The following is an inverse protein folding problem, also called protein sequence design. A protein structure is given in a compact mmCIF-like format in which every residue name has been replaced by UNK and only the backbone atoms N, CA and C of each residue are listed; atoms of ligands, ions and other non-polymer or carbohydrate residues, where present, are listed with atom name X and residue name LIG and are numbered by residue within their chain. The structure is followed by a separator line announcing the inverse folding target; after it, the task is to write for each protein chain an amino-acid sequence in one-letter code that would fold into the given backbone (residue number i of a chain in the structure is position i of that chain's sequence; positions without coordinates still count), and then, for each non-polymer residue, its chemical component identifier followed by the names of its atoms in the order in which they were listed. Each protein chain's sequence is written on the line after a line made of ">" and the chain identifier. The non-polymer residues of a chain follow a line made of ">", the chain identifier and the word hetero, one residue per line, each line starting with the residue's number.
data_IF_822196056629
#
_entry.id   IF_822196056629
#
_cell.length_a   1.000
_cell.length_b   1.000
_cell.length_c   1.000
_cell.angle_alpha   90.00
_cell.angle_beta   90.00
_cell.angle_gamma   90.00
#
_symmetry.space_group_name_H-M   'P 1'
#
loop_
_entity.id
_entity.type
_entity.pdbx_description
1 polymer ?
#
# COMPACT_ATOMS: atom_id res chain seq x y z
N UNK A 1 9.90 6.29 -1.92
CA UNK A 1 11.19 6.09 -0.56
C UNK A 1 12.07 7.47 -0.44
N UNK A 2 12.72 8.22 -1.85
CA UNK A 2 12.64 9.11 -1.92
C UNK A 2 12.30 10.56 -0.69
N UNK A 3 11.07 10.39 -0.67
CA UNK A 3 10.36 11.37 0.35
C UNK A 3 10.95 10.85 2.14
N UNK A 4 10.68 10.03 1.90
CA UNK A 4 10.88 8.74 3.79
C UNK A 4 12.52 9.20 4.01
N UNK A 5 13.66 9.19 2.96
CA UNK A 5 14.81 9.06 3.36
C UNK A 5 14.98 10.66 3.35
N UNK A 6 14.75 11.88 2.84
CA UNK A 6 15.15 12.88 2.73
C UNK A 6 14.44 13.95 3.96
N UNK A 7 13.69 13.14 4.77
CA UNK A 7 12.64 13.99 5.87
C UNK A 7 13.49 13.07 7.05
N UNK A 8 13.72 12.19 6.84
CA UNK A 8 14.77 11.26 7.89
C UNK A 8 16.52 11.90 7.90
N UNK A 9 17.27 12.03 7.01
CA UNK A 9 18.26 12.77 7.20
C UNK A 9 18.35 14.35 6.19
N UNK A 10 18.11 15.16 6.97
CA UNK A 10 17.91 16.42 6.09
C UNK A 10 18.64 17.51 6.06
N UNK A 11 20.23 17.10 6.18
CA UNK A 11 21.25 17.47 6.21
C UNK A 11 22.48 17.31 5.46
N UNK A 12 21.59 15.60 4.52
CA UNK A 12 22.33 14.58 3.74
C UNK A 12 22.39 15.12 2.24
N UNK A 13 22.62 15.18 1.24
CA UNK A 13 22.02 15.64 -0.40
C UNK A 13 21.58 13.89 -0.59
N UNK A 14 20.14 13.55 -0.36
CA UNK A 14 19.50 12.25 -0.09
C UNK A 14 19.32 11.66 -1.42
N UNK A 15 19.17 12.99 -2.21
CA UNK A 15 19.13 13.19 -3.84
C UNK A 15 20.07 12.59 -4.93
N UNK A 16 21.53 13.26 -3.70
CA UNK A 16 22.49 12.36 -4.68
C UNK A 16 22.85 10.87 -4.45
N UNK A 17 22.37 10.77 -3.28
CA UNK A 17 22.86 9.25 -2.43
C UNK A 17 22.12 8.10 -3.10
N UNK A 18 20.42 8.42 -3.15
CA UNK A 18 19.58 7.36 -3.77
C UNK A 18 19.95 7.09 -5.52
N UNK A 19 20.91 6.28 -5.47
CA UNK A 19 20.58 5.75 -6.24
C UNK A 19 19.56 5.07 -7.23
N UNK A 20 18.84 4.29 -6.56
CA UNK A 20 17.04 3.68 -7.11
C UNK A 20 16.18 4.42 -6.45
N UNK A 21 15.47 5.32 -7.39
CA UNK A 21 14.15 6.18 -7.25
C UNK A 21 13.25 5.09 -6.91
N UNK A 22 13.14 4.73 -6.00
CA UNK A 22 11.97 3.67 -5.53
C UNK A 22 10.77 4.48 -5.69
N UNK A 23 10.25 4.73 -6.75
CA UNK A 23 9.26 5.83 -7.49
C UNK A 23 7.80 4.32 -7.49
N UNK A 24 6.97 3.67 -6.55
CA UNK A 24 6.47 2.93 -6.70
C UNK A 24 5.10 3.12 -7.35
N UNK A 25 4.97 5.01 -7.28
CA UNK A 25 3.77 5.54 -8.53
C UNK A 25 4.15 5.52 -10.10
N UNK A 26 5.21 5.30 -10.64
CA UNK A 26 5.54 5.33 -12.20
C UNK A 26 5.23 3.72 -12.29
N UNK A 27 4.67 2.42 -10.81
CA UNK A 27 4.83 1.07 -11.93
C UNK A 27 3.31 1.21 -11.30
N UNK A 28 2.66 2.27 -10.66
CA UNK A 28 1.23 1.89 -9.90
C UNK A 28 0.14 1.57 -11.48
N UNK A 29 0.75 2.44 -12.31
CA UNK A 29 -0.58 2.87 -13.65
C UNK A 29 -0.63 1.30 -14.50
N UNK A 30 0.49 0.50 -14.57
CA UNK A 30 0.38 -0.64 -15.04
C UNK A 30 -0.32 -1.96 -13.95
N UNK A 31 -0.89 -1.88 -12.81
CA UNK A 31 -1.44 -2.58 -11.78
C UNK A 31 -2.80 -2.52 -11.93
N UNK A 32 -3.25 -3.93 -12.47
CA UNK A 32 -5.14 -3.73 -13.21
C UNK A 32 -5.35 -4.64 -12.16
N UNK A 33 -4.71 -5.76 -10.95
CA UNK A 33 -5.12 -6.27 -10.22
C UNK A 33 -6.13 -5.38 -9.19
N UNK A 34 -7.07 -6.25 -8.49
CA UNK A 34 -7.66 -5.59 -7.16
C UNK A 34 -6.59 -5.81 -6.21
N UNK A 35 -6.64 -4.78 -5.89
CA UNK A 35 -5.49 -4.37 -4.31
C UNK A 35 -5.97 -3.90 -3.13
N UNK A 36 -5.69 -4.83 -2.20
CA UNK A 36 -5.99 -4.31 -0.76
C UNK A 36 -4.64 -3.34 -0.09
N UNK A 37 -4.79 -2.47 0.40
CA UNK A 37 -3.86 -1.29 1.54
C UNK A 37 -4.09 -1.21 2.50
N UNK A 38 -3.60 -2.08 3.40
CA UNK A 38 -3.74 -1.65 4.90
C UNK A 38 -2.61 -0.77 5.38
N UNK A 39 -2.53 0.00 5.94
CA UNK A 39 -1.66 1.37 6.40
C UNK A 39 -1.82 1.69 7.52
N UNK A 40 -0.96 1.77 9.21
CA UNK A 40 -1.09 2.54 9.57
C UNK A 40 -1.43 3.90 10.07
N UNK A 41 -1.95 4.25 11.09
CA UNK A 41 -2.45 5.88 11.24
C UNK A 41 -1.36 6.21 12.04
N UNK A 42 -0.47 6.18 12.18
CA UNK A 42 0.70 6.79 13.27
C UNK A 42 1.97 6.10 12.59
N UNK A 43 2.06 5.66 11.47
CA UNK A 43 3.27 5.40 10.95
C UNK A 43 4.54 6.29 10.66
N UNK A 44 5.55 5.97 11.49
CA UNK A 44 6.78 7.24 11.85
C UNK A 44 7.54 7.10 10.76
N UNK A 45 7.60 5.75 10.08
CA UNK A 45 8.66 5.76 8.91
C UNK A 45 8.08 5.57 7.66
N UNK A 46 7.10 5.02 7.25
CA UNK A 46 6.24 5.46 5.86
C UNK A 46 4.79 6.39 6.41
N UNK A 47 5.39 7.92 6.14
CA UNK A 47 3.83 8.76 6.30
C UNK A 47 2.59 8.48 5.08
N UNK A 48 1.45 8.54 5.87
CA UNK A 48 0.17 8.17 5.13
C UNK A 48 0.30 9.27 3.99
N UNK A 49 0.55 10.31 3.80
CA UNK A 49 1.00 11.18 2.41
C UNK A 49 1.25 10.28 1.30
N UNK A 50 2.26 9.61 1.83
CA UNK A 50 2.58 8.46 0.68
C UNK A 50 2.26 7.47 0.44
N UNK A 51 1.15 6.61 1.03
CA UNK A 51 0.31 5.87 0.74
C UNK A 51 -1.34 6.23 0.74
N UNK A 52 -1.46 7.65 0.49
CA UNK A 52 -2.33 8.33 -0.26
C UNK A 52 -1.73 8.95 -1.76
N UNK A 53 -0.58 8.68 -1.93
CA UNK A 53 -0.06 9.46 -3.38
C UNK A 53 -0.08 8.01 -4.37
N UNK A 54 0.23 6.66 -3.29
CA UNK A 54 0.27 5.39 -3.67
C UNK A 54 -1.31 5.16 -4.19
N UNK A 55 -2.37 5.34 -3.43
CA UNK A 55 -3.81 4.91 -3.75
C UNK A 55 -4.19 5.52 -4.92
N UNK A 56 -3.60 7.21 -5.20
CA UNK A 56 -3.78 8.13 -6.41
C UNK A 56 -3.31 7.76 -7.92
N UNK A 57 -2.09 7.18 -7.54
CA UNK A 57 -1.39 6.35 -8.88
C UNK A 57 -2.18 4.89 -9.02
N UNK A 58 -2.84 4.01 -8.61
CA UNK A 58 -3.36 3.09 -8.56
C UNK A 58 -4.54 3.19 -9.66
N UNK A 59 -4.48 3.93 -10.70
CA UNK A 59 -5.99 4.46 -11.28
C UNK A 59 -6.89 3.08 -11.72
N UNK A 60 -6.16 2.49 -12.01
CA UNK A 60 -6.62 1.29 -13.07
C UNK A 60 -6.53 -0.17 -11.84
N UNK A 61 -6.40 0.03 -10.87
CA UNK A 61 -7.04 -0.92 -10.27
C UNK A 61 -7.98 -1.02 -9.16
N UNK A 62 -8.58 -2.18 -8.57
CA UNK A 62 -9.88 -1.49 -7.94
C UNK A 62 -8.84 -1.91 -6.12
N UNK A 63 -8.66 -0.25 -5.71
CA UNK A 63 -8.00 -0.59 -4.86
C UNK A 63 -9.11 -0.34 -3.30
N UNK A 64 -9.07 -0.98 -2.77
CA UNK A 64 -9.39 -0.93 -1.11
C UNK A 64 -8.47 -0.64 -0.19
N UNK A 65 -8.72 0.36 0.70
CA UNK A 65 -7.93 1.16 1.80
C UNK A 65 -8.85 1.31 2.28
N UNK A 66 -7.38 0.43 3.65
CA UNK A 66 -7.67 0.53 5.06
C UNK A 66 -7.19 1.11 5.96
N UNK A 67 -7.21 1.87 6.55
CA UNK A 67 -6.10 2.72 8.06
C UNK A 67 -6.55 2.09 9.14
N UNK A 68 -5.52 1.54 9.69
CA UNK A 68 -5.93 0.64 10.92
C UNK A 68 -5.30 1.64 11.96
N UNK A 69 -6.53 1.88 13.16
CA UNK A 69 -6.22 3.25 13.85
C UNK A 69 -5.43 2.68 15.15
N UNK A 70 -4.46 3.53 15.79
CA UNK A 70 -4.00 2.97 17.04
C UNK A 70 -2.56 2.42 16.85
N UNK A 71 -2.37 1.85 15.45
CA UNK A 71 -1.23 1.37 15.14
C UNK A 71 -0.02 2.09 14.47
N UNK A 72 1.41 1.69 14.48
CA UNK A 72 2.56 2.05 13.73
C UNK A 72 3.21 1.23 13.14
N UNK A 73 3.78 1.38 12.08
CA UNK A 73 4.54 0.67 11.23
C UNK A 73 5.60 -1.00 11.72
N UNK A 74 5.42 -1.21 13.22
CA UNK A 74 5.88 -2.00 13.97
C UNK A 74 4.97 -2.97 14.43
N UNK A 75 3.96 -2.25 14.36
CA UNK A 75 2.64 -2.74 14.79
C UNK A 75 1.32 -3.84 14.07
N UNK A 76 1.12 -2.71 13.08
CA UNK A 76 0.15 -2.99 12.37
C UNK A 76 -0.21 -4.38 11.92
N UNK A 77 0.62 -5.23 11.87
CA UNK A 77 0.31 -6.74 11.56
C UNK A 77 -0.08 -7.27 12.59
N UNK A 78 -0.08 -6.91 14.22
CA UNK A 78 -0.97 -7.35 15.32
C UNK A 78 -1.97 -6.58 15.68
N UNK A 79 -2.81 -5.69 14.54
CA UNK A 79 -3.88 -5.25 14.84
C UNK A 79 -5.25 -6.34 14.69
N UNK A 80 -6.10 -6.26 15.74
CA UNK A 80 -7.37 -7.51 15.25
C UNK A 80 -7.63 -7.32 13.90
N UNK A 81 -7.68 -6.52 13.43
CA UNK A 81 -8.47 -6.29 11.91
C UNK A 81 -7.69 -6.93 10.83
N UNK A 82 -6.36 -7.11 11.04
CA UNK A 82 -5.54 -7.44 10.00
C UNK A 82 -5.60 -8.69 9.13
N UNK A 83 -5.76 -9.73 10.14
CA UNK A 83 -5.75 -11.39 9.42
C UNK A 83 -7.60 -11.52 9.21
N UNK A 84 -8.25 -10.93 9.65
CA UNK A 84 -9.91 -10.66 9.13
C UNK A 84 -9.90 -9.84 7.58
N UNK A 85 -9.49 -8.72 7.58
CA UNK A 85 -8.98 -7.93 6.44
C UNK A 85 -8.83 -9.01 5.22
N UNK A 86 -7.18 -8.96 5.03
CA UNK A 86 -6.42 -10.08 4.34
C UNK A 86 -7.14 -11.02 4.09
N UNK A 87 -8.01 -11.92 4.88
CA UNK A 87 -8.64 -13.36 4.60
C UNK A 87 -10.16 -13.09 3.84
N UNK A 88 -10.90 -11.96 3.79
CA UNK A 88 -11.99 -11.49 3.91
C UNK A 88 -11.67 -10.65 1.85
N UNK A 89 -10.67 -10.36 2.09
CA UNK A 89 -9.65 -10.16 0.43
C UNK A 89 -9.29 -11.35 -0.22
N UNK A 90 -8.81 -11.97 0.29
CA UNK A 90 -8.14 -13.56 -0.46
C UNK A 90 -9.63 -13.90 -1.15
N UNK A 91 -10.59 -14.29 -0.07
CA UNK A 91 -12.02 -14.90 -0.13
C UNK A 91 -12.77 -14.41 -1.72
N UNK A 92 -12.88 -13.05 -1.34
CA UNK A 92 -13.77 -12.43 -2.01
C UNK A 92 -12.90 -12.42 -3.58
N UNK A 93 -11.56 -12.68 -3.77
CA UNK A 93 -10.90 -12.12 -4.94
C UNK A 93 -11.04 -13.65 -5.33
N UNK A 94 -11.02 -15.10 -4.86
CA UNK A 94 -11.06 -16.63 -4.88
C UNK A 94 -12.59 -16.65 -5.75
N UNK A 95 -13.44 -16.38 -4.85
CA UNK A 95 -14.90 -16.31 -5.60
C UNK A 95 -15.39 -15.78 -6.74
N UNK A 96 -14.92 -14.50 -6.82
CA UNK A 96 -14.84 -13.62 -8.29
C UNK A 96 -14.25 -14.27 -9.49
N UNK A 97 -13.18 -15.01 -9.08
CA UNK A 97 -12.69 -15.84 -10.07
C UNK A 97 -13.42 -17.20 -10.52
N UNK A 98 -13.61 -17.84 -9.87
CA UNK A 98 -15.07 -18.77 -9.96
C UNK A 98 -16.30 -18.58 -10.54
N UNK A 99 -16.53 -17.38 -10.44
CA UNK A 99 -17.98 -16.73 -10.91
C UNK A 99 -17.62 -16.49 -12.79
N UNK A 100 -16.54 -16.38 -13.30
CA UNK A 100 -15.73 -15.68 -14.41
C UNK A 100 -15.73 -17.44 -15.62
N UNK A 101 -15.61 -18.28 -14.29
CA UNK A 101 -15.14 -19.58 -15.17
C UNK A 101 -16.38 -20.40 -15.76
N UNK A 102 -18.03 -20.19 -15.20
CA UNK A 102 -19.08 -20.57 -15.27
C UNK A 102 -20.25 -19.91 -16.49
N UNK A 103 -19.57 -19.62 -17.12
CA UNK A 103 -20.65 -19.29 -18.30
C UNK A 103 -20.06 -19.85 -19.67
N UNK A 104 -20.91 -20.40 -20.75
CA UNK A 104 -20.78 -21.74 -21.64
C UNK A 104 -20.78 -20.30 -22.92
#
# INVERSE_FOLDING_TARGET
>A
MESVAARAYPLFPVRLLLKDRYLSSDKAEAITADTLILYAERDEVVPAVNTQALITALKTARVEAVQLSGTTHNNIAQHPDFSPLLHGFFRCLILQQTTHYESP
#
